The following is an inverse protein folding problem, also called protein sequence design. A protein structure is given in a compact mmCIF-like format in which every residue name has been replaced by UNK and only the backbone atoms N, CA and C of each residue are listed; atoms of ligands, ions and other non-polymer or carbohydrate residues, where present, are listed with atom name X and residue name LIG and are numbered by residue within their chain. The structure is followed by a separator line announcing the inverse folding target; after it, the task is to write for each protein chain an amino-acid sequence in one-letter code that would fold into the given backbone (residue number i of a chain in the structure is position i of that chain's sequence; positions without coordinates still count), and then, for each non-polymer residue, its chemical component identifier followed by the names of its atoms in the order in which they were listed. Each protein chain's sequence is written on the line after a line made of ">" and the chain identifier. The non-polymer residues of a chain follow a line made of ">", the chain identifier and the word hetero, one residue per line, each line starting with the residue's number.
data_IF_806414784914
#
_entry.id   IF_806414784914
#
_cell.length_a   1.000
_cell.length_b   1.000
_cell.length_c   1.000
_cell.angle_alpha   90.00
_cell.angle_beta   90.00
_cell.angle_gamma   90.00
#
_symmetry.space_group_name_H-M   'P 1'
#
loop_
_entity.id
_entity.type
_entity.pdbx_description
1 polymer ?
#
# COMPACT_ATOMS: atom_id res chain seq x y z
N UNK A 1 -76.20 -31.15 -4.67
CA UNK A 1 -75.25 -31.85 -3.94
C UNK A 1 -73.97 -31.49 -4.64
N UNK A 2 -73.38 -30.65 -3.89
CA UNK A 2 -71.81 -30.23 -4.49
C UNK A 2 -70.75 -30.68 -3.31
N UNK A 3 -69.82 -30.93 -3.40
CA UNK A 3 -68.89 -31.37 -1.93
C UNK A 3 -67.62 -30.16 -2.53
N UNK A 4 -67.79 -29.16 -1.97
CA UNK A 4 -66.43 -28.26 -1.86
C UNK A 4 -64.94 -29.37 -1.46
N UNK A 5 -64.17 -29.35 -2.01
CA UNK A 5 -62.71 -29.76 -1.86
C UNK A 5 -62.35 -28.80 -1.59
N UNK A 6 -61.79 -28.02 -0.41
CA UNK A 6 -60.90 -27.02 0.31
C UNK A 6 -59.22 -27.90 0.17
N UNK A 7 -58.51 -27.33 -0.62
CA UNK A 7 -57.14 -27.16 -1.18
C UNK A 7 -56.55 -26.46 -0.13
N UNK A 8 -55.75 -27.49 1.15
CA UNK A 8 -54.85 -26.35 2.10
C UNK A 8 -53.36 -26.21 1.28
N UNK A 9 -53.44 -24.85 1.57
CA UNK A 9 -52.07 -24.53 0.88
C UNK A 9 -51.05 -24.26 2.02
N UNK A 10 -50.05 -24.98 1.75
CA UNK A 10 -48.76 -24.68 3.16
C UNK A 10 -48.16 -23.19 2.89
N UNK A 11 -48.29 -22.48 3.95
CA UNK A 11 -47.90 -20.72 4.45
C UNK A 11 -46.42 -21.55 4.09
N UNK A 12 -46.05 -20.83 3.44
CA UNK A 12 -43.74 -20.63 3.74
C UNK A 12 -43.45 -19.51 4.59
N UNK A 13 -43.44 -19.67 5.82
CA UNK A 13 -42.79 -19.33 6.34
C UNK A 13 -41.57 -18.41 6.32
N UNK A 14 -41.27 -17.45 5.94
CA UNK A 14 -40.20 -16.83 5.45
C UNK A 14 -39.41 -16.46 6.80
N UNK A 15 -38.56 -16.98 7.29
CA UNK A 15 -37.25 -16.74 7.89
C UNK A 15 -36.49 -15.58 7.66
N UNK A 16 -36.12 -14.78 8.76
CA UNK A 16 -35.71 -13.58 8.11
C UNK A 16 -34.21 -13.97 7.59
N UNK A 17 -33.53 -13.55 6.86
CA UNK A 17 -32.44 -13.74 6.30
C UNK A 17 -31.14 -12.43 7.22
N UNK A 18 -31.07 -12.97 7.99
CA UNK A 18 -29.61 -12.63 8.89
C UNK A 18 -28.76 -11.78 7.59
N UNK A 19 -28.51 -10.46 7.25
CA UNK A 19 -27.68 -10.09 6.64
C UNK A 19 -26.21 -9.99 7.61
N UNK A 20 -25.22 -10.73 7.11
CA UNK A 20 -23.94 -11.29 7.77
C UNK A 20 -23.75 -10.10 7.30
N UNK A 21 -23.06 -8.73 7.89
CA UNK A 21 -22.42 -7.56 7.70
C UNK A 21 -20.81 -8.32 7.10
N UNK A 22 -20.12 -7.75 6.00
CA UNK A 22 -19.32 -7.84 5.26
C UNK A 22 -18.34 -7.93 6.29
N UNK A 23 -17.25 -9.11 6.19
CA UNK A 23 -16.46 -9.22 7.46
C UNK A 23 -15.44 -8.24 7.28
N UNK A 24 -15.09 -7.58 8.34
CA UNK A 24 -13.80 -6.48 8.23
C UNK A 24 -12.91 -7.25 7.87
N UNK A 25 -12.17 -6.44 7.00
CA UNK A 25 -10.80 -6.54 6.69
C UNK A 25 -9.74 -7.61 7.46
N UNK A 26 -9.03 -8.67 6.09
CA UNK A 26 -8.55 -9.47 6.67
C UNK A 26 -7.43 -8.88 6.65
N UNK A 27 -6.80 -8.04 7.64
CA UNK A 27 -5.84 -7.10 8.61
C UNK A 27 -5.60 -8.72 9.57
N UNK A 28 -3.83 -9.38 8.54
CA UNK A 28 -3.29 -10.40 9.33
C UNK A 28 -3.23 -9.83 10.65
N UNK A 29 -3.31 -10.85 11.70
CA UNK A 29 -3.36 -10.50 12.73
C UNK A 29 -1.79 -9.75 13.37
N UNK A 30 -1.10 -8.98 12.91
CA UNK A 30 -0.28 -8.65 13.12
C UNK A 30 0.12 -8.13 14.82
N UNK A 31 0.85 -8.45 15.69
CA UNK A 31 0.90 -8.21 17.10
C UNK A 31 2.04 -6.56 17.41
N UNK A 32 2.86 -6.20 15.89
CA UNK A 32 3.12 -5.46 16.30
C UNK A 32 3.33 -4.82 15.07
N UNK A 33 3.22 -3.09 15.35
CA UNK A 33 3.38 -2.49 14.42
C UNK A 33 4.26 -2.29 13.27
N UNK A 34 5.62 -3.01 13.52
CA UNK A 34 6.36 -3.74 12.34
C UNK A 34 6.11 -4.45 11.47
N UNK A 35 5.44 -5.48 12.13
CA UNK A 35 4.72 -6.63 11.37
C UNK A 35 4.14 -6.19 10.04
N UNK A 36 2.98 -5.35 10.69
CA UNK A 36 2.31 -5.18 9.60
C UNK A 36 2.81 -3.84 8.70
N UNK A 37 3.88 -3.65 8.65
CA UNK A 37 4.62 -2.25 7.83
C UNK A 37 5.08 -3.59 6.86
N UNK A 38 6.05 -4.57 7.59
CA UNK A 38 6.92 -5.38 6.78
C UNK A 38 5.51 -6.37 5.58
N UNK A 39 4.77 -6.51 6.43
CA UNK A 39 3.75 -6.91 5.09
C UNK A 39 2.96 -5.91 4.18
N UNK A 40 2.91 -4.74 4.66
CA UNK A 40 2.97 -3.89 3.16
C UNK A 40 4.36 -3.62 2.63
N UNK A 41 5.14 -3.67 2.38
CA UNK A 41 6.76 -4.29 2.20
C UNK A 41 6.50 -5.36 1.10
N UNK A 42 5.69 -6.32 1.60
CA UNK A 42 5.72 -7.24 0.39
C UNK A 42 4.80 -7.17 -1.04
N UNK A 43 3.50 -6.52 -0.32
CA UNK A 43 2.62 -5.39 -1.34
C UNK A 43 3.68 -4.40 -2.40
N UNK A 44 4.12 -3.81 -1.76
CA UNK A 44 4.94 -3.07 -2.36
C UNK A 44 6.38 -3.11 -3.47
N UNK A 45 6.31 -4.83 -3.01
CA UNK A 45 7.46 -5.05 -3.41
C UNK A 45 7.18 -6.25 -5.11
N UNK A 46 5.94 -6.60 -4.73
CA UNK A 46 5.27 -6.80 -5.93
C UNK A 46 4.97 -6.04 -6.93
N UNK A 47 4.73 -4.81 -6.67
CA UNK A 47 4.48 -4.17 -7.49
C UNK A 47 5.76 -3.06 -7.95
N UNK A 48 6.82 -3.10 -7.35
CA UNK A 48 8.00 -2.81 -7.47
C UNK A 48 8.56 -3.94 -9.14
N UNK A 49 8.11 -5.29 -8.74
CA UNK A 49 8.71 -6.07 -9.71
C UNK A 49 7.80 -6.06 -10.78
N UNK A 50 6.58 -5.35 -10.98
CA UNK A 50 5.68 -4.85 -12.47
C UNK A 50 6.22 -3.49 -12.27
N UNK A 51 6.68 -2.46 -11.99
CA UNK A 51 7.48 -1.58 -12.43
C UNK A 51 9.10 -2.02 -12.75
N UNK A 52 9.53 -2.77 -12.97
CA UNK A 52 10.46 -3.12 -13.56
C UNK A 52 10.13 -4.11 -14.52
N UNK A 53 9.12 -4.75 -15.05
CA UNK A 53 8.81 -4.78 -16.41
C UNK A 53 8.18 -4.46 -17.14
N UNK A 54 7.36 -2.83 -16.83
CA UNK A 54 7.28 -1.87 -17.41
C UNK A 54 8.44 -1.60 -18.24
N UNK A 55 9.72 -0.95 -17.31
CA UNK A 55 10.94 -0.32 -17.77
C UNK A 55 11.71 -1.78 -19.21
N UNK A 56 10.73 -2.09 -19.27
CA UNK A 56 11.69 -3.14 -20.64
C UNK A 56 10.51 -3.52 -21.39
N UNK A 57 9.48 -3.01 -21.49
CA UNK A 57 8.43 -2.82 -22.45
C UNK A 57 8.44 -1.42 -23.43
N UNK A 58 8.25 -1.65 -24.20
CA UNK A 58 7.30 -0.17 -24.84
C UNK A 58 6.35 0.21 -24.49
N UNK A 59 6.28 1.91 -23.83
CA UNK A 59 5.55 2.92 -22.95
C UNK A 59 4.77 2.85 -23.58
N UNK A 60 4.23 2.81 -24.90
CA UNK A 60 3.35 3.20 -25.32
C UNK A 60 2.01 1.98 -25.23
N UNK A 61 2.31 0.74 -24.71
CA UNK A 61 1.92 -0.10 -25.27
C UNK A 61 1.29 -0.67 -23.75
N UNK A 62 1.59 0.38 -22.79
CA UNK A 62 1.74 0.18 -21.23
C UNK A 62 0.91 1.19 -20.15
N UNK A 63 0.61 2.53 -21.15
CA UNK A 63 0.35 3.87 -20.43
C UNK A 63 -0.49 3.57 -19.31
N UNK A 64 -1.42 2.77 -19.18
CA UNK A 64 -2.41 2.44 -18.29
C UNK A 64 -2.00 1.87 -16.84
N UNK A 65 -1.03 1.26 -17.26
CA UNK A 65 -0.12 0.60 -16.22
C UNK A 65 0.63 1.06 -15.85
N UNK A 66 1.27 1.95 -16.56
CA UNK A 66 2.22 2.91 -15.73
C UNK A 66 1.31 4.17 -14.95
N UNK A 67 0.41 4.41 -15.05
CA UNK A 67 -0.20 5.23 -14.58
C UNK A 67 -1.14 4.27 -13.21
N UNK A 68 -1.39 3.44 -13.26
CA UNK A 68 -1.86 2.47 -12.07
C UNK A 68 -0.49 2.63 -10.83
N UNK A 69 -0.05 1.81 -11.86
CA UNK A 69 1.91 1.40 -11.01
C UNK A 69 2.10 2.98 -10.14
N UNK A 70 1.94 4.17 -10.65
CA UNK A 70 2.79 5.08 -10.47
C UNK A 70 1.54 5.86 -9.19
N UNK A 71 0.43 5.22 -9.49
CA UNK A 71 -1.22 5.97 -8.45
C UNK A 71 -0.80 4.94 -7.30
N UNK A 72 -0.05 3.53 -7.16
CA UNK A 72 0.23 2.98 -5.94
C UNK A 72 1.34 3.67 -5.28
N UNK A 73 2.27 3.99 -6.29
CA UNK A 73 3.06 4.33 -5.15
C UNK A 73 2.86 5.74 -4.53
N UNK A 74 2.10 6.64 -5.21
CA UNK A 74 1.49 8.18 -4.90
C UNK A 74 0.94 7.58 -3.46
N UNK A 75 -0.28 7.19 -3.22
CA UNK A 75 -1.31 6.53 -2.44
C UNK A 75 -0.60 5.37 -2.05
N UNK A 76 -0.84 3.92 -2.30
CA UNK A 76 -0.02 3.48 -1.09
C UNK A 76 0.94 3.27 -0.34
N UNK A 77 1.93 3.58 -1.13
CA UNK A 77 3.90 3.62 -0.33
C UNK A 77 3.76 4.75 0.13
N UNK A 78 3.84 5.93 -0.17
CA UNK A 78 3.59 7.39 -0.09
C UNK A 78 2.81 7.40 1.51
N UNK A 79 1.63 7.97 0.75
CA UNK A 79 0.23 8.55 1.76
C UNK A 79 -0.63 7.53 2.56
N UNK A 80 -0.18 6.23 3.06
CA UNK A 80 -0.58 5.12 3.89
C UNK A 80 0.68 4.89 4.53
N UNK A 81 1.49 3.67 3.88
CA UNK A 81 2.36 3.55 4.38
C UNK A 81 3.81 4.13 4.70
N UNK A 82 4.30 4.77 4.34
CA UNK A 82 5.42 6.28 4.79
C UNK A 82 5.13 6.71 6.10
N UNK A 83 3.54 7.34 5.51
CA UNK A 83 2.78 8.49 6.69
C UNK A 83 2.85 7.18 8.24
N UNK A 84 2.68 6.12 7.83
CA UNK A 84 2.49 4.91 9.04
C UNK A 84 4.05 5.18 10.24
N UNK A 85 5.14 5.29 9.54
CA UNK A 85 6.55 5.48 9.42
C UNK A 85 6.50 7.03 9.84
N UNK A 86 6.36 7.59 9.31
CA UNK A 86 6.79 9.00 9.23
C UNK A 86 6.10 9.70 10.80
N UNK A 87 4.66 9.61 10.77
CA UNK A 87 4.00 10.29 11.68
C UNK A 87 3.90 9.60 13.00
N UNK A 88 4.14 7.81 12.90
CA UNK A 88 3.39 7.06 13.93
C UNK A 88 4.82 6.93 14.51
N UNK A 89 5.42 6.04 13.59
CA UNK A 89 6.31 5.15 14.34
C UNK A 89 7.85 5.48 14.24
N UNK A 90 7.98 6.69 14.13
CA UNK A 90 9.55 7.00 13.74
C UNK A 90 9.16 8.17 14.85
N UNK A 91 8.05 9.24 15.22
CA UNK A 91 8.32 9.49 16.13
C UNK A 91 7.99 8.46 17.51
N UNK A 92 7.68 7.42 18.01
CA UNK A 92 8.06 6.86 18.99
C UNK A 92 9.34 6.27 19.28
N UNK A 93 9.90 5.66 18.10
CA UNK A 93 11.53 5.36 18.81
C UNK A 93 11.86 6.91 18.94
N UNK A 94 11.68 8.09 18.27
CA UNK A 94 12.50 9.18 18.87
C UNK A 94 12.25 9.20 20.64
N UNK A 95 11.03 8.94 20.98
CA UNK A 95 10.26 8.91 22.07
C UNK A 95 11.78 8.07 23.40
N UNK A 96 11.90 7.25 22.45
CA UNK A 96 12.51 5.62 23.20
C UNK A 96 14.27 6.43 22.87
N UNK A 97 14.36 7.29 22.17
CA UNK A 97 16.07 7.70 22.53
C UNK A 97 16.62 7.70 21.07
N UNK A 98 16.01 7.22 19.82
CA UNK A 98 16.85 7.01 18.49
C UNK A 98 16.95 8.64 18.09
N UNK A 99 17.57 8.48 17.92
CA UNK A 99 17.38 10.55 17.05
C UNK A 99 17.11 10.50 15.84
N UNK A 100 16.54 11.24 15.76
CA UNK A 100 16.17 11.89 14.01
C UNK A 100 17.56 12.61 13.50
N UNK A 101 18.14 12.99 13.87
CA UNK A 101 19.05 13.75 12.92
C UNK A 101 20.06 13.19 13.47
N UNK A 102 21.43 12.41 11.92
CA UNK A 102 22.32 12.00 11.63
C UNK A 102 21.64 10.27 12.48
N UNK A 103 21.02 9.74 12.56
CA UNK A 103 20.73 8.40 12.87
C UNK A 103 19.80 7.97 11.81
N UNK A 104 19.29 6.67 12.08
CA UNK A 104 18.37 6.38 11.07
C UNK A 104 17.36 6.29 10.67
N UNK A 105 16.38 7.09 11.37
CA UNK A 105 15.05 7.46 10.98
C UNK A 105 15.87 9.09 9.86
N UNK A 106 16.66 9.69 10.24
CA UNK A 106 16.93 10.64 9.57
C UNK A 106 17.26 10.07 7.80
N UNK A 107 17.95 9.26 7.75
CA UNK A 107 18.39 8.19 6.56
C UNK A 107 16.99 8.03 5.76
N UNK A 108 15.80 7.18 6.36
CA UNK A 108 15.02 7.00 6.09
C UNK A 108 14.05 8.46 5.44
N UNK A 109 13.92 8.94 6.42
CA UNK A 109 13.17 10.66 5.36
C UNK A 109 13.69 11.18 4.53
N UNK A 110 15.37 10.67 4.21
CA UNK A 110 15.82 11.73 3.31
C UNK A 110 15.47 10.78 2.08
N UNK A 111 15.30 9.54 1.79
CA UNK A 111 15.12 8.28 1.09
C UNK A 111 13.49 8.45 0.42
N UNK A 112 12.65 8.81 1.50
CA UNK A 112 11.66 9.06 1.16
C UNK A 112 11.30 9.76 0.21
N UNK A 113 11.84 11.12 0.84
CA UNK A 113 11.65 12.40 -0.29
C UNK A 113 12.26 12.50 -1.67
N UNK A 114 13.52 11.66 -1.38
CA UNK A 114 13.93 11.19 -2.98
C UNK A 114 13.09 10.29 -3.35
N UNK A 115 12.39 9.48 -2.88
CA UNK A 115 11.41 8.49 -3.87
C UNK A 115 9.97 9.34 -4.12
N UNK A 116 9.74 10.18 -3.61
CA UNK A 116 8.39 11.27 -3.78
C UNK A 116 9.25 12.20 -4.93
N UNK A 117 10.29 12.39 -4.75
CA UNK A 117 10.87 13.12 -6.55
C UNK A 117 10.73 12.56 -7.45
N UNK A 118 11.40 10.95 -7.45
CA UNK A 118 11.01 10.20 -8.75
C UNK A 118 9.88 10.13 -8.83
N UNK A 119 8.61 9.80 -8.22
CA UNK A 119 7.34 9.49 -8.55
C UNK A 119 6.81 10.85 -9.73
N UNK A 120 6.90 11.88 -8.60
CA UNK A 120 6.80 12.95 -9.26
C UNK A 120 7.21 13.31 -10.32
N UNK A 121 8.61 13.21 -10.64
CA UNK A 121 9.32 12.83 -12.00
C UNK A 121 8.82 11.82 -13.31
N UNK A 122 8.07 10.94 -12.51
CA UNK A 122 7.81 9.89 -13.94
C UNK A 122 5.94 10.35 -14.00
N UNK A 123 5.30 10.58 -13.11
CA UNK A 123 4.11 11.40 -13.35
C UNK A 123 4.08 12.84 -14.44
N UNK A 124 5.05 13.33 -14.20
CA UNK A 124 5.49 14.23 -15.47
C UNK A 124 5.51 14.35 -16.63
N UNK A 125 6.61 12.95 -16.85
CA UNK A 125 7.10 12.44 -17.74
C UNK A 125 5.68 11.42 -18.59
N UNK A 126 5.06 10.93 -17.79
CA UNK A 126 3.63 10.27 -18.89
C UNK A 126 3.29 11.27 -19.19
N UNK A 127 2.27 12.25 -18.91
CA UNK A 127 1.61 13.25 -19.76
C UNK A 127 2.62 14.09 -20.59
N UNK A 128 4.21 13.92 -20.82
CA UNK A 128 4.81 14.63 -21.98
C UNK A 128 4.74 13.38 -22.47
N UNK A 129 4.88 11.76 -22.43
CA UNK A 129 4.57 10.81 -23.28
C UNK A 129 3.56 10.54 -24.04
N UNK A 130 2.35 10.73 -23.43
CA UNK A 130 0.91 11.08 -24.44
C UNK A 130 0.92 11.98 -25.39
N UNK A 131 1.54 13.21 -24.71
CA UNK A 131 1.91 14.22 -26.44
C UNK A 131 2.74 13.34 -27.09
N UNK A 132 3.29 12.40 -27.14
CA UNK A 132 4.25 12.09 -27.89
C UNK A 132 5.70 12.26 -28.17
N UNK A 133 6.21 13.42 -27.05
CA UNK A 133 7.47 13.62 -26.70
C UNK A 133 8.28 12.13 -26.18
N UNK A 134 8.77 12.16 -27.36
CA UNK A 134 10.05 10.93 -27.18
C UNK A 134 10.86 10.81 -26.31
N UNK A 135 11.77 12.24 -25.77
CA UNK A 135 12.62 12.37 -25.03
C UNK A 135 12.10 12.34 -23.70
N UNK A 136 10.86 12.47 -23.45
CA UNK A 136 9.77 11.53 -21.90
C UNK A 136 10.04 10.00 -21.52
N UNK A 137 10.06 9.26 -22.96
CA UNK A 137 10.21 7.92 -22.45
C UNK A 137 11.80 7.40 -21.50
N UNK A 138 12.72 8.04 -22.37
CA UNK A 138 13.93 7.77 -21.58
C UNK A 138 13.65 8.26 -20.02
N UNK A 139 13.59 9.73 -19.62
CA UNK A 139 13.52 10.25 -18.66
C UNK A 139 12.67 9.49 -17.57
N UNK A 140 11.30 9.15 -18.34
CA UNK A 140 10.12 8.22 -17.53
C UNK A 140 11.19 6.26 -16.86
N UNK A 141 11.75 5.87 -17.82
CA UNK A 141 12.51 4.81 -17.83
C UNK A 141 14.04 4.98 -16.80
N UNK A 142 14.15 5.98 -17.33
CA UNK A 142 15.46 6.27 -16.19
C UNK A 142 15.25 6.34 -14.64
N UNK A 143 13.71 7.49 -14.45
CA UNK A 143 13.73 7.77 -12.97
C UNK A 143 13.13 6.22 -12.39
N UNK A 144 12.28 5.38 -13.68
CA UNK A 144 11.53 3.87 -12.60
C UNK A 144 12.93 3.16 -12.40
N UNK A 145 14.23 3.22 -12.92
CA UNK A 145 14.91 2.23 -12.79
C UNK A 145 16.01 2.83 -11.69
N UNK A 146 15.85 4.54 -11.31
CA UNK A 146 16.22 4.97 -9.99
C UNK A 146 15.24 4.64 -8.51
N UNK A 147 14.00 4.99 -9.30
CA UNK A 147 13.21 4.12 -7.85
C UNK A 147 13.35 3.27 -7.40
N UNK A 148 13.90 1.92 -8.67
CA UNK A 148 13.78 0.67 -7.75
C UNK A 148 14.60 0.36 -7.12
N UNK A 149 16.07 1.05 -7.68
CA UNK A 149 16.85 1.03 -7.13
C UNK A 149 16.55 1.44 -5.43
N UNK A 150 16.55 2.52 -5.50
CA UNK A 150 16.26 2.93 -3.60
C UNK A 150 15.47 2.58 -3.22
N UNK A 151 14.13 1.95 -3.78
CA UNK A 151 13.10 1.61 -2.66
C UNK A 151 13.36 -0.20 -2.51
N UNK A 152 14.44 -0.68 -3.12
CA UNK A 152 14.23 -1.90 -3.04
C UNK A 152 15.58 -2.43 -1.94
N UNK A 153 16.31 -1.22 -1.84
CA UNK A 153 17.51 -0.89 -0.40
C UNK A 153 17.26 -0.12 0.71
N UNK A 154 15.78 0.43 0.48
CA UNK A 154 15.11 1.17 1.49
C UNK A 154 14.10 0.32 2.44
N UNK A 155 13.97 -0.66 1.31
CA UNK A 155 13.05 -1.42 2.34
C UNK A 155 14.23 -2.53 2.98
N UNK A 156 14.94 -3.09 2.63
CA UNK A 156 15.62 -4.29 2.83
C UNK A 156 16.13 -3.02 4.53
N UNK A 157 16.75 -2.23 4.04
CA UNK A 157 17.37 -1.72 5.60
C UNK A 157 16.19 -1.15 6.53
N UNK A 158 14.79 -1.41 6.38
CA UNK A 158 13.97 -0.82 7.17
C UNK A 158 13.37 -2.68 8.12
N UNK A 159 13.43 -3.75 6.73
CA UNK A 159 13.11 -5.19 7.23
C UNK A 159 14.34 -5.40 8.62
N UNK A 160 15.50 -4.99 7.79
CA UNK A 160 16.39 -5.76 8.46
C UNK A 160 17.78 -5.08 9.27
N UNK A 161 16.92 -3.83 9.60
CA UNK A 161 17.86 -3.07 10.75
C UNK A 161 16.74 -1.75 11.21
N UNK A 162 15.60 -1.07 10.65
CA UNK A 162 15.20 -0.36 11.81
C UNK A 162 14.00 -0.88 12.39
N UNK A 163 13.22 -1.92 11.85
CA UNK A 163 11.75 -2.47 12.81
C UNK A 163 12.77 -2.73 13.94
N UNK A 164 13.94 -4.07 13.78
CA UNK A 164 14.41 -4.58 14.45
C UNK A 164 14.72 -3.56 16.17
N UNK A 165 15.48 -2.46 15.47
CA UNK A 165 15.76 -1.34 16.61
C UNK A 165 14.60 -0.73 17.13
N UNK A 166 13.20 -0.71 16.32
CA UNK A 166 12.07 -0.27 17.10
C UNK A 166 11.37 -1.57 17.61
N UNK A 167 11.85 -2.90 17.45
CA UNK A 167 10.92 -3.63 18.46
C UNK A 167 12.01 -4.13 19.70
N UNK A 168 13.64 -3.19 19.78
CA UNK A 168 14.44 -3.48 20.82
C UNK A 168 13.90 -2.50 21.94
N UNK A 169 13.52 -1.35 21.23
CA UNK A 169 13.07 -0.17 22.13
C UNK A 169 11.89 0.38 22.50
N UNK A 170 10.83 0.02 21.39
CA UNK A 170 9.39 0.35 21.89
C UNK A 170 8.99 -0.99 22.53
N UNK A 171 8.65 -0.81 24.16
CA UNK A 171 7.62 -1.75 24.83
C UNK A 171 6.28 -2.44 23.67
N UNK A 172 6.41 -3.71 24.15
CA UNK A 172 4.93 -4.56 23.76
C UNK A 172 3.70 -3.91 23.80
N UNK A 173 3.23 -3.59 24.68
CA UNK A 173 1.88 -2.92 25.21
C UNK A 173 2.23 -1.25 24.09
N UNK A 174 2.99 -0.86 23.44
CA UNK A 174 2.86 0.62 23.40
C UNK A 174 2.80 -0.31 21.67
N UNK A 175 3.29 -0.93 21.49
CA UNK A 175 3.05 -1.59 19.71
C UNK A 175 2.09 -1.80 18.99
N UNK A 176 0.72 -1.76 20.55
CA UNK A 176 -0.75 -2.15 19.89
C UNK A 176 -1.28 -1.08 19.95
N UNK A 177 -0.34 0.50 21.02
CA UNK A 177 -1.05 1.45 20.56
C UNK A 177 -0.64 2.32 19.09
N UNK A 178 0.54 1.85 18.75
CA UNK A 178 0.93 2.35 17.07
C UNK A 178 -0.10 1.70 16.22
N UNK A 179 -0.08 0.13 16.41
CA UNK A 179 -1.30 -0.22 15.43
C UNK A 179 -3.13 0.26 15.59
N UNK A 180 -3.42 0.35 16.41
CA UNK A 180 -4.41 1.22 16.50
C UNK A 180 -4.14 3.05 16.07
N UNK A 181 -3.34 3.47 15.95
CA UNK A 181 -3.22 4.71 15.49
C UNK A 181 -2.93 4.87 13.77
N UNK A 182 -2.20 3.16 13.30
CA UNK A 182 -2.27 3.26 11.96
C UNK A 182 -3.93 2.77 11.88
N UNK A 183 -4.52 2.22 12.34
CA UNK A 183 -6.38 2.02 12.09
C UNK A 183 -6.98 3.23 11.95
N UNK A 184 -7.14 4.17 12.69
CA UNK A 184 -7.32 5.50 12.56
C UNK A 184 -6.66 6.66 11.77
N UNK A 185 -5.53 6.32 11.39
CA UNK A 185 -5.25 7.47 10.51
C UNK A 185 -5.89 6.84 9.13
N UNK A 186 -5.58 5.73 8.71
CA UNK A 186 -6.62 4.92 7.58
C UNK A 186 -7.96 5.42 6.97
N UNK A 187 -8.33 5.25 8.70
CA UNK A 187 -10.37 5.45 8.19
C UNK A 187 -9.98 7.16 8.21
N UNK A 188 -9.10 7.84 8.67
CA UNK A 188 -9.71 9.35 8.55
C UNK A 188 -9.06 9.86 7.52
N UNK A 189 -7.95 9.71 7.06
CA UNK A 189 -6.71 10.20 5.70
C UNK A 189 -7.31 9.61 4.53
N UNK A 190 -7.50 8.24 4.50
CA UNK A 190 -7.26 7.26 3.46
C UNK A 190 -8.06 6.97 2.80
N UNK A 191 -8.97 6.57 4.17
CA UNK A 191 -10.68 6.08 3.81
C UNK A 191 -10.92 5.05 4.09
N UNK A 192 -12.42 4.50 4.02
CA UNK A 192 -12.44 2.93 4.28
C UNK A 192 -12.38 2.47 3.30
N UNK A 193 -11.73 1.21 2.78
CA UNK A 193 -11.85 0.25 1.63
C UNK A 193 -10.75 0.61 0.94
N UNK A 194 -10.24 1.75 0.71
CA UNK A 194 -9.05 2.55 0.40
C UNK A 194 -7.67 1.55 0.27
N UNK A 195 -7.46 0.22 1.18
CA UNK A 195 -6.19 -0.36 1.14
C UNK A 195 -6.79 -1.45 0.41
N UNK A 196 -8.02 -2.04 0.25
CA UNK A 196 -8.53 -3.06 -0.36
C UNK A 196 -8.74 -2.96 -1.65
N UNK A 197 -8.96 -2.19 -1.97
CA UNK A 197 -8.80 -1.18 -3.24
C UNK A 197 -7.65 -1.66 -4.26
N UNK A 198 -6.06 -0.93 -3.02
CA UNK A 198 -5.02 -0.87 -4.10
C UNK A 198 -4.66 -2.78 -3.79
N UNK A 199 -4.70 -3.48 -3.04
CA UNK A 199 -4.81 -4.83 -2.80
C UNK A 199 -4.85 -5.81 -4.41
N UNK A 200 -5.85 -5.10 -4.35
CA UNK A 200 -6.82 -5.47 -5.52
C UNK A 200 -6.60 -5.07 -6.98
N UNK A 201 -6.03 -3.81 -7.14
CA UNK A 201 -4.93 -3.10 -8.31
C UNK A 201 -3.86 -4.13 -8.86
N UNK A 202 -2.72 -4.32 -7.62
CA UNK A 202 -2.03 -5.45 -7.67
C UNK A 202 -2.10 -6.57 -8.19
N UNK A 203 -3.31 -7.28 -7.67
CA UNK A 203 -3.30 -8.51 -8.64
C UNK A 203 -4.00 -7.77 -10.08
N UNK A 204 -4.46 -6.86 -10.28
CA UNK A 204 -4.93 -6.48 -11.90
C UNK A 204 -3.66 -6.25 -12.35
N UNK A 205 -2.65 -5.74 -11.88
CA UNK A 205 -1.34 -5.36 -12.38
C UNK A 205 -0.40 -6.45 -12.77
N UNK A 206 -0.24 -7.10 -11.82
CA UNK A 206 0.21 -8.80 -11.89
C UNK A 206 -0.23 -9.86 -13.10
N UNK A 207 -1.98 -9.74 -13.62
CA UNK A 207 -2.41 -10.31 -14.27
C UNK A 207 -1.90 -9.92 -15.77
N UNK A 208 -1.77 -8.53 -15.69
CA UNK A 208 -1.08 -8.11 -16.91
C UNK A 208 0.37 -8.17 -17.39
N UNK A 209 0.88 -8.83 -16.27
CA UNK A 209 2.73 -8.93 -16.82
C UNK A 209 2.61 -9.99 -16.44
N UNK A 210 1.87 -11.21 -16.86
CA UNK A 210 2.39 -12.77 -16.87
C UNK A 210 2.66 -13.32 -18.24
#
# INVERSE_FOLDING_TARGET
>A
MGNRVEVDTPQCVHAPHKTQAPSSCAHHHSEKATELLSDEHRVIERVLAVLQNLTSKPVENSLDCWKKTLDFFSHFADQCHHFKEEQVLFPAMEEHGIPREGGPIGMMLMEHEEGRGYVRAMLAAIRLVESKNEVAKEVLIDKAKAYLRLLKDHIQKEDEVLFRIAEDVIPADEQKQLLRSFEEHEAKEIGEGVHEKYLKLVEELEEHHR
#
